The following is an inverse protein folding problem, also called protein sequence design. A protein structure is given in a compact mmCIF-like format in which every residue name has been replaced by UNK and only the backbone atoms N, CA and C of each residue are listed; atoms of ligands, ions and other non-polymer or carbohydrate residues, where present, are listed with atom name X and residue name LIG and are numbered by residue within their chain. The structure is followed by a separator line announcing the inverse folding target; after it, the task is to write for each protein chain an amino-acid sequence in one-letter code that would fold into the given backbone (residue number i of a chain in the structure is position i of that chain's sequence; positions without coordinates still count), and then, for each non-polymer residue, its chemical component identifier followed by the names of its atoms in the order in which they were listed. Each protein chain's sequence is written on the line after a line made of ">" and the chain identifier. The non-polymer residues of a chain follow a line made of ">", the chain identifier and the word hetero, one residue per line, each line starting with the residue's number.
data_IF_110650514569
#
_entry.id   IF_110650514569
#
_cell.length_a   1.000
_cell.length_b   1.000
_cell.length_c   1.000
_cell.angle_alpha   90.00
_cell.angle_beta   90.00
_cell.angle_gamma   90.00
#
_symmetry.space_group_name_H-M   'P 1'
#
loop_
_entity.id
_entity.type
_entity.pdbx_description
1 polymer ?
#
# COMPACT_ATOMS: atom_id res chain seq x y z
N UNK A 1 21.27 32.39 14.71
CA UNK A 1 20.76 31.87 14.70
C UNK A 1 20.61 31.36 13.75
N UNK A 2 21.75 30.94 13.13
CA UNK A 2 21.10 30.37 11.23
C UNK A 2 20.10 29.78 11.20
N UNK A 3 19.35 29.65 9.92
CA UNK A 3 18.20 29.28 9.63
C UNK A 3 18.63 28.34 8.86
N UNK A 4 18.20 27.36 9.51
CA UNK A 4 19.33 25.30 9.13
C UNK A 4 18.16 25.66 7.91
N UNK A 5 18.88 25.17 6.90
CA UNK A 5 18.25 24.85 5.28
C UNK A 5 17.14 23.40 4.93
N UNK A 6 16.18 23.91 4.35
CA UNK A 6 14.77 23.00 4.45
C UNK A 6 15.07 21.48 4.46
N UNK A 7 16.11 21.20 3.91
CA UNK A 7 16.56 19.56 3.52
C UNK A 7 17.32 19.04 4.49
N UNK A 8 18.40 19.90 5.49
CA UNK A 8 18.67 19.12 6.58
C UNK A 8 18.20 18.72 7.92
N UNK A 9 16.90 19.75 7.83
CA UNK A 9 15.72 19.78 9.06
C UNK A 9 15.09 18.68 8.78
N UNK A 10 15.03 18.27 7.12
CA UNK A 10 13.68 16.84 6.84
C UNK A 10 14.90 15.66 7.07
N UNK A 11 15.85 15.48 6.74
CA UNK A 11 16.57 14.59 7.18
C UNK A 11 16.43 14.12 8.66
N UNK A 12 16.54 15.42 9.51
CA UNK A 12 16.56 15.12 10.88
C UNK A 12 15.42 14.64 10.92
N UNK A 13 14.21 15.54 11.15
CA UNK A 13 12.66 15.31 10.99
C UNK A 13 12.02 13.49 11.12
N UNK A 14 13.02 13.09 9.81
CA UNK A 14 12.46 11.99 9.27
C UNK A 14 13.18 10.57 10.05
N UNK A 15 14.72 11.02 10.91
CA UNK A 15 15.31 10.13 11.78
C UNK A 15 14.75 10.35 13.24
N UNK A 16 13.68 11.14 13.44
CA UNK A 16 13.12 11.77 14.85
C UNK A 16 12.06 10.97 14.91
N UNK A 17 11.36 9.74 15.78
CA UNK A 17 10.21 9.01 15.27
C UNK A 17 9.04 10.25 16.54
N UNK A 18 9.67 11.22 16.93
CA UNK A 18 8.72 12.13 17.47
C UNK A 18 8.08 13.21 16.89
N UNK A 19 8.29 13.35 15.50
CA UNK A 19 7.78 14.23 14.24
C UNK A 19 6.45 13.17 13.66
N UNK A 20 5.38 13.78 13.31
CA UNK A 20 4.36 13.04 12.36
C UNK A 20 4.78 13.23 11.14
N UNK A 21 4.15 11.68 10.83
CA UNK A 21 4.58 11.25 9.14
C UNK A 21 3.56 12.29 8.45
N UNK A 22 2.88 12.79 8.68
CA UNK A 22 1.73 13.37 8.10
C UNK A 22 2.42 15.05 7.33
N UNK A 23 3.19 15.14 8.64
CA UNK A 23 4.28 16.59 8.42
C UNK A 23 5.46 16.61 7.60
N UNK A 24 6.28 15.28 7.82
CA UNK A 24 6.65 14.66 6.50
C UNK A 24 6.23 14.88 5.24
N UNK A 25 5.20 14.31 5.38
CA UNK A 25 4.70 14.29 3.69
C UNK A 25 3.84 14.97 3.09
N UNK A 26 3.74 15.90 3.89
CA UNK A 26 3.02 17.37 3.67
C UNK A 26 4.57 18.12 3.28
N UNK A 27 5.37 18.14 3.67
CA UNK A 27 7.25 18.72 2.98
C UNK A 27 7.25 17.93 1.57
N UNK A 28 7.08 16.63 1.55
CA UNK A 28 7.34 16.03 0.37
C UNK A 28 6.28 16.30 -0.59
N UNK A 29 5.34 16.74 -0.86
CA UNK A 29 4.31 17.22 -1.45
C UNK A 29 4.74 18.68 -1.59
N UNK A 30 5.18 19.21 -0.92
CA UNK A 30 6.00 20.89 -1.27
C UNK A 30 7.11 20.71 -2.02
N UNK A 31 7.89 19.64 -2.08
CA UNK A 31 9.71 19.08 -2.90
C UNK A 31 8.81 19.06 -4.01
N UNK A 32 8.00 17.86 -4.32
CA UNK A 32 7.34 17.23 -5.48
C UNK A 32 6.59 18.38 -6.08
N UNK A 33 6.08 19.38 -5.67
CA UNK A 33 5.45 20.18 -6.54
C UNK A 33 7.06 21.70 -6.74
N UNK A 34 7.51 21.77 -6.22
CA UNK A 34 8.94 22.36 -7.26
C UNK A 34 9.84 21.92 -8.02
N UNK A 35 9.91 20.54 -7.84
CA UNK A 35 10.19 20.02 -8.70
C UNK A 35 9.79 18.98 -10.12
N UNK A 36 7.99 19.95 -9.89
CA UNK A 36 7.52 19.18 -10.93
C UNK A 36 7.20 17.56 -10.97
N UNK A 37 7.08 16.71 -9.78
CA UNK A 37 7.59 15.46 -9.60
C UNK A 37 5.88 15.14 -9.45
N UNK A 38 4.67 14.81 -10.68
CA UNK A 38 3.38 14.28 -9.80
C UNK A 38 3.93 12.90 -9.28
N UNK A 39 4.31 11.93 -9.76
CA UNK A 39 4.29 10.98 -9.03
C UNK A 39 4.35 10.56 -7.27
N UNK A 40 5.60 11.46 -7.01
CA UNK A 40 6.06 11.89 -5.53
C UNK A 40 5.09 12.57 -4.92
N UNK A 41 3.98 13.66 -5.80
CA UNK A 41 2.94 14.22 -4.85
C UNK A 41 1.88 13.24 -4.73
N UNK A 42 1.43 12.54 -5.81
CA UNK A 42 0.76 11.73 -5.70
C UNK A 42 0.37 10.45 -4.86
N UNK A 43 1.79 9.79 -4.67
CA UNK A 43 1.83 9.13 -3.59
C UNK A 43 1.97 9.67 -2.25
N UNK A 44 2.67 10.61 -1.50
CA UNK A 44 2.56 11.48 -0.75
C UNK A 44 0.71 11.79 -0.32
N UNK A 45 0.09 12.47 -1.28
CA UNK A 45 -0.98 12.59 -0.83
C UNK A 45 -2.02 11.32 -0.56
N UNK A 46 -1.52 9.58 -1.27
CA UNK A 46 -2.34 8.45 -1.13
C UNK A 46 -2.07 8.37 0.22
N UNK A 47 -0.77 8.68 0.61
CA UNK A 47 -0.46 8.19 2.33
C UNK A 47 -1.25 8.87 3.18
N UNK A 48 -1.32 10.29 2.58
CA UNK A 48 -1.75 11.28 3.80
C UNK A 48 -3.58 11.08 3.52
N UNK A 49 -4.23 10.88 2.68
CA UNK A 49 -5.27 10.89 2.28
C UNK A 49 -6.19 9.34 2.49
N UNK A 50 -5.18 8.85 2.19
CA UNK A 50 -6.08 7.24 2.16
C UNK A 50 -5.88 6.80 0.50
N UNK A 51 -5.67 5.65 -0.13
CA UNK A 51 -5.51 5.16 -1.47
C UNK A 51 -6.79 4.83 -1.74
N UNK A 52 -7.34 4.92 -3.31
CA UNK A 52 -8.56 4.97 -3.69
C UNK A 52 -9.01 3.45 -3.89
N UNK A 53 -10.24 3.28 -3.74
CA UNK A 53 -10.74 1.75 -3.44
C UNK A 53 -10.11 0.42 -4.05
N UNK A 54 -11.02 -0.76 -3.56
CA UNK A 54 -10.59 -1.88 -4.48
C UNK A 54 -10.36 -1.83 -5.53
N UNK A 55 -9.56 -2.95 -6.17
CA UNK A 55 -9.02 -2.88 -7.22
C UNK A 55 -8.09 -1.86 -7.75
N UNK A 56 -7.60 -0.88 -7.38
CA UNK A 56 -6.63 0.18 -7.52
C UNK A 56 -4.73 -0.33 -6.84
N UNK A 57 -4.40 -0.12 -7.98
CA UNK A 57 -2.78 -0.29 -7.36
C UNK A 57 -1.78 0.09 -6.20
N UNK A 58 -1.66 -0.54 -4.95
CA UNK A 58 -1.22 -0.07 -4.33
C UNK A 58 0.19 -0.45 -3.78
N UNK A 59 0.84 0.00 -3.38
CA UNK A 59 2.24 -0.41 -2.46
C UNK A 59 2.33 -1.43 -1.94
N UNK A 60 3.32 -2.24 -2.15
CA UNK A 60 3.59 -3.72 -1.29
C UNK A 60 3.36 -3.64 0.00
N UNK A 61 3.90 -2.96 0.66
CA UNK A 61 3.53 -2.23 2.00
C UNK A 61 2.12 -2.13 2.67
N UNK A 62 1.50 -2.22 1.35
CA UNK A 62 -0.09 -1.36 2.00
C UNK A 62 -0.72 -3.02 1.60
N UNK A 63 -0.04 -4.16 1.93
CA UNK A 63 -1.33 -5.16 1.40
C UNK A 63 -0.33 -6.14 3.03
N UNK A 64 -1.20 -6.49 3.88
CA UNK A 64 -0.67 -7.48 4.84
C UNK A 64 -1.01 -8.66 5.07
N UNK A 65 -0.44 -9.54 5.27
CA UNK A 65 -0.89 -10.90 5.34
C UNK A 65 -1.99 -11.21 7.05
N UNK A 66 -3.11 -11.78 6.65
CA UNK A 66 -4.16 -11.64 8.42
C UNK A 66 -4.72 -12.85 8.01
N UNK A 67 -4.83 -13.63 9.01
CA UNK A 67 -5.87 -14.48 8.90
C UNK A 67 -7.72 -14.41 9.48
N UNK A 68 -8.21 -15.37 8.17
CA UNK A 68 -9.15 -15.34 8.61
C UNK A 68 -10.35 -15.88 9.87
N UNK A 69 -10.79 -15.12 10.78
CA UNK A 69 -11.55 -15.95 11.89
C UNK A 69 -12.86 -15.81 11.86
N UNK A 70 -13.45 -16.28 12.41
CA UNK A 70 -15.19 -16.47 12.43
C UNK A 70 -15.87 -16.59 14.07
N UNK A 71 -16.66 -15.76 14.42
CA UNK A 71 -17.77 -16.10 15.51
C UNK A 71 -18.72 -16.57 15.08
N UNK A 72 -19.28 -17.58 15.94
CA UNK A 72 -20.39 -18.51 15.82
C UNK A 72 -21.25 -19.27 17.19
N UNK A 73 -22.15 -19.47 16.91
CA UNK A 73 -23.27 -19.77 18.19
C UNK A 73 -23.75 -21.13 17.44
N UNK A 74 -24.30 -21.87 18.57
CA UNK A 74 -25.23 -23.19 18.57
C UNK A 74 -25.86 -23.09 19.72
N UNK A 75 -26.98 -24.11 20.01
CA UNK A 75 -27.60 -23.88 21.51
C UNK A 75 -26.84 -24.39 22.18
N UNK A 76 -25.49 -24.65 21.92
CA UNK A 76 -25.05 -25.29 23.40
C UNK A 76 -23.71 -24.77 23.24
N UNK A 77 -23.07 -24.05 22.20
CA UNK A 77 -21.59 -24.06 22.40
C UNK A 77 -21.87 -22.86 21.36
N UNK A 78 -20.32 -21.81 21.88
CA UNK A 78 -19.95 -20.45 21.45
C UNK A 78 -18.89 -20.39 20.55
N UNK A 79 -18.43 -20.11 19.45
CA UNK A 79 -16.85 -20.34 18.85
C UNK A 79 -16.77 -18.82 18.67
N UNK A 80 -15.57 -18.53 19.41
CA UNK A 80 -15.17 -16.68 19.24
C UNK A 80 -13.82 -16.86 18.90
N UNK A 81 -13.06 -16.40 17.91
CA UNK A 81 -11.94 -15.87 17.37
C UNK A 81 -11.54 -16.66 16.28
N UNK A 82 -12.36 -17.98 15.85
CA UNK A 82 -11.92 -19.50 15.96
C UNK A 82 -11.52 -18.95 13.76
N UNK A 83 -10.06 -19.06 13.96
CA UNK A 83 -9.63 -19.05 12.91
C UNK A 83 -10.04 -19.94 11.21
N UNK A 84 -10.11 -19.87 10.24
CA UNK A 84 -10.77 -20.59 9.37
C UNK A 84 -9.96 -20.52 8.38
N UNK A 85 -9.70 -21.20 7.16
CA UNK A 85 -9.18 -21.43 5.91
C UNK A 85 -10.01 -20.65 4.97
N UNK A 86 -9.75 -19.81 4.05
CA UNK A 86 -10.51 -19.77 2.83
C UNK A 86 -11.12 -20.99 2.07
N UNK A 87 -10.24 -22.10 2.53
CA UNK A 87 -11.49 -23.39 1.78
C UNK A 87 -12.70 -23.49 2.72
N UNK A 88 -12.70 -22.72 3.49
CA UNK A 88 -13.77 -22.62 5.00
C UNK A 88 -15.09 -22.13 4.45
N UNK A 89 -14.74 -20.98 3.58
CA UNK A 89 -16.07 -20.23 3.06
C UNK A 89 -16.61 -21.01 2.42
N UNK A 90 -17.49 -20.09 1.42
CA UNK A 90 -18.17 -20.75 0.27
C UNK A 90 -17.76 -20.92 -1.02
N UNK A 91 -17.81 -21.24 -1.75
CA UNK A 91 -17.36 -21.87 -3.31
C UNK A 91 -16.88 -20.36 -4.09
N UNK A 92 -18.29 -19.54 -3.95
CA UNK A 92 -18.37 -18.11 -4.31
C UNK A 92 -17.52 -17.61 -3.82
N UNK A 93 -16.78 -17.43 -2.62
CA UNK A 93 -15.98 -16.46 -2.22
C UNK A 93 -14.77 -17.44 -2.30
N UNK A 94 -13.70 -17.96 -3.10
CA UNK A 94 -12.85 -18.27 -2.55
C UNK A 94 -11.60 -17.93 -3.60
N UNK A 95 -12.06 -17.18 -4.88
CA UNK A 95 -11.62 -16.14 -5.65
C UNK A 95 -11.58 -15.05 -5.37
N UNK A 96 -12.72 -14.35 -4.60
CA UNK A 96 -12.84 -13.36 -4.21
C UNK A 96 -12.05 -12.42 -2.51
N UNK A 97 -12.01 -13.74 -1.60
CA UNK A 97 -11.40 -13.58 -0.36
C UNK A 97 -10.00 -14.02 -0.50
N UNK A 98 -8.68 -13.54 -0.02
CA UNK A 98 -7.83 -14.41 0.39
C UNK A 98 -7.44 -13.84 1.95
N UNK A 99 -6.59 -14.40 2.50
CA UNK A 99 -5.57 -14.03 3.71
C UNK A 99 -4.89 -12.53 3.44
N UNK A 100 -5.25 -12.12 2.24
CA UNK A 100 -4.14 -10.77 2.12
C UNK A 100 -5.33 -9.64 2.05
N UNK A 101 -4.98 -8.33 3.34
CA UNK A 101 -5.82 -7.55 3.55
C UNK A 101 -5.09 -6.25 2.85
N UNK A 102 -5.29 -5.42 1.62
CA UNK A 102 -5.15 -4.23 1.14
C UNK A 102 -6.14 -3.16 2.08
N UNK A 103 -5.27 -2.87 2.73
CA UNK A 103 -5.01 -1.39 3.52
C UNK A 103 -5.13 -0.01 2.63
N UNK A 104 -6.24 0.51 2.56
CA UNK A 104 -6.58 1.80 1.92
C UNK A 104 -6.03 2.72 2.71
N UNK A 105 -6.40 2.94 3.94
CA UNK A 105 -6.31 4.19 5.27
C UNK A 105 -5.44 4.89 5.05
N UNK A 106 -6.04 6.06 5.10
CA UNK A 106 -4.36 7.23 5.22
C UNK A 106 -3.87 7.07 6.55
N UNK A 107 -2.18 7.12 6.59
CA UNK A 107 -1.65 6.86 7.88
C UNK A 107 -2.16 7.24 9.22
N UNK A 108 -3.10 8.64 8.97
CA UNK A 108 -3.17 9.47 9.98
C UNK A 108 -4.66 8.21 10.96
N UNK A 109 -5.31 8.14 9.85
CA UNK A 109 -6.21 7.08 10.58
C UNK A 109 -5.86 5.64 10.77
N UNK A 110 -4.69 5.09 10.48
CA UNK A 110 -3.82 4.06 10.76
C UNK A 110 -3.26 4.18 12.16
N UNK A 111 -2.41 5.34 12.42
CA UNK A 111 -2.08 5.88 13.95
C UNK A 111 -3.13 6.15 14.85
N UNK A 112 -4.57 6.41 14.34
CA UNK A 112 -5.62 6.59 15.06
C UNK A 112 -6.11 5.46 15.92
N UNK A 113 -6.19 4.66 14.73
CA UNK A 113 -6.89 2.80 14.99
C UNK A 113 -6.09 2.49 16.14
N UNK A 114 -4.57 2.34 15.77
CA UNK A 114 -3.39 2.47 16.81
C UNK A 114 -3.80 2.68 18.03
N UNK A 115 -3.58 3.80 17.91
CA UNK A 115 -3.98 4.82 19.62
C UNK A 115 -5.07 4.37 20.38
N UNK A 116 -6.18 3.66 19.68
CA UNK A 116 -7.21 3.40 21.23
C UNK A 116 -7.60 2.11 20.78
N UNK A 117 -7.28 1.55 20.14
CA UNK A 117 -7.08 -0.53 20.59
C UNK A 117 -6.47 -0.87 21.59
N UNK A 118 -6.75 -1.61 22.48
CA UNK A 118 -6.08 -2.34 23.55
C UNK A 118 -5.20 -3.15 22.36
N UNK A 119 -3.36 -2.74 22.87
CA UNK A 119 -2.25 -3.66 21.92
C UNK A 119 -2.71 -5.28 21.71
N UNK A 120 -3.01 -5.92 22.88
CA UNK A 120 -3.27 -7.66 22.63
C UNK A 120 -4.97 -7.56 21.77
N UNK A 121 -5.34 -6.55 21.60
CA UNK A 121 -6.73 -7.32 21.42
C UNK A 121 -6.49 -6.58 19.76
N UNK A 122 -6.97 -8.20 18.45
CA UNK A 122 -6.58 -7.55 17.30
C UNK A 122 -8.09 -6.65 16.86
N UNK A 123 -8.00 -6.15 15.59
CA UNK A 123 -8.48 -5.49 14.70
C UNK A 123 -9.46 -6.68 14.20
N UNK A 124 -10.61 -6.57 13.95
CA UNK A 124 -12.20 -6.84 13.29
C UNK A 124 -12.11 -6.12 11.59
N UNK A 125 -11.72 -6.69 10.75
CA UNK A 125 -11.90 -5.76 9.46
C UNK A 125 -12.71 -7.02 8.53
N UNK A 126 -13.62 -6.46 8.49
CA UNK A 126 -14.49 -7.20 7.90
C UNK A 126 -14.29 -7.53 6.13
N UNK A 127 -14.87 -8.89 5.51
CA UNK A 127 -14.59 -9.16 4.56
C UNK A 127 -15.11 -8.63 3.43
N UNK A 128 -14.95 -8.13 2.36
CA UNK A 128 -15.79 -8.15 0.78
C UNK A 128 -17.25 -9.23 1.21
N UNK A 129 -18.40 -8.54 1.07
CA UNK A 129 -19.84 -9.16 1.55
C UNK A 129 -19.89 -10.23 2.87
N UNK A 130 -18.89 -10.20 3.47
CA UNK A 130 -19.08 -10.39 4.74
C UNK A 130 -20.28 -10.71 5.64
N UNK A 131 -21.23 -10.36 5.63
CA UNK A 131 -22.54 -10.57 5.88
C UNK A 131 -23.63 -11.47 5.31
N UNK A 132 -23.59 -11.43 3.80
CA UNK A 132 -24.09 -12.31 2.98
C UNK A 132 -23.39 -13.62 3.12
N UNK A 133 -21.79 -13.79 3.16
CA UNK A 133 -21.00 -15.12 3.53
C UNK A 133 -21.44 -15.55 4.97
N UNK A 134 -21.62 -14.90 5.71
CA UNK A 134 -22.09 -14.85 7.27
C UNK A 134 -23.79 -16.01 7.27
N UNK A 135 -24.34 -15.00 6.02
CA UNK A 135 -25.69 -15.85 6.19
C UNK A 135 -26.16 -17.01 5.29
N UNK A 136 -24.91 -17.30 3.82
CA UNK A 136 -24.38 -18.33 3.30
C UNK A 136 -24.03 -19.49 3.99
N UNK A 137 -23.15 -19.23 5.22
CA UNK A 137 -23.00 -20.29 6.11
C UNK A 137 -23.74 -20.83 7.41
N UNK A 138 -24.37 -19.86 7.34
CA UNK A 138 -25.52 -20.57 8.69
C UNK A 138 -26.35 -21.01 7.68
N UNK A 139 -26.78 -21.01 6.37
CA UNK A 139 -28.00 -21.68 5.90
C UNK A 139 -26.98 -22.70 5.78
N UNK A 140 -25.77 -23.42 5.40
CA UNK A 140 -25.06 -24.40 5.10
C UNK A 140 -25.21 -24.85 6.44
N UNK A 141 -25.35 -24.79 7.14
CA UNK A 141 -25.02 -25.24 8.61
C UNK A 141 -26.31 -25.54 9.42
N UNK A 142 -27.31 -24.91 9.03
CA UNK A 142 -28.69 -24.93 9.33
C UNK A 142 -29.22 -26.56 9.95
N UNK A 143 -28.85 -27.74 9.41
CA UNK A 143 -29.14 -28.92 10.09
C UNK A 143 -27.97 -28.81 11.44
N UNK A 144 -27.20 -28.67 12.28
CA UNK A 144 -26.42 -28.36 12.88
C UNK A 144 -26.97 -27.15 14.11
N UNK A 145 -27.89 -26.40 13.51
CA UNK A 145 -28.54 -25.46 14.56
C UNK A 145 -27.22 -24.67 14.98
N UNK A 146 -26.25 -23.96 13.68
CA UNK A 146 -24.89 -23.42 13.66
C UNK A 146 -25.90 -22.35 13.33
N UNK A 147 -25.28 -20.92 13.92
CA UNK A 147 -25.46 -19.40 13.82
C UNK A 147 -23.74 -18.83 13.39
N UNK A 148 -23.53 -18.35 11.61
CA UNK A 148 -22.49 -17.82 11.90
C UNK A 148 -23.06 -16.24 11.83
N UNK A 149 -22.05 -15.53 13.29
CA UNK A 149 -22.41 -14.46 13.56
C UNK A 149 -21.46 -13.37 12.08
N UNK A 150 -20.29 -13.31 12.26
CA UNK A 150 -19.44 -12.51 11.22
C UNK A 150 -18.08 -13.45 11.36
N UNK A 151 -17.63 -13.42 10.16
CA UNK A 151 -16.55 -13.35 9.67
C UNK A 151 -15.42 -12.41 9.47
N UNK A 152 -14.22 -12.42 9.12
CA UNK A 152 -12.89 -10.94 9.43
C UNK A 152 -12.02 -11.38 9.48
N UNK A 153 -10.65 -10.56 8.67
CA UNK A 153 -9.41 -10.55 8.83
C UNK A 153 -9.29 -10.13 10.42
N UNK A 154 -8.49 -11.17 11.34
CA UNK A 154 -7.81 -10.77 12.59
C UNK A 154 -6.50 -9.92 12.25
N UNK A 155 -6.15 -8.73 12.69
CA UNK A 155 -4.87 -7.75 12.36
C UNK A 155 -4.21 -7.45 13.35
N UNK A 156 -3.27 -8.26 13.81
CA UNK A 156 -2.68 -7.73 14.93
C UNK A 156 -2.29 -6.17 14.73
N UNK A 157 -2.24 -5.43 15.80
CA UNK A 157 -1.71 -3.59 15.91
C UNK A 157 0.02 -3.75 15.38
N UNK A 158 0.31 -4.41 15.38
CA UNK A 158 1.91 -4.88 14.81
C UNK A 158 2.08 -4.74 12.85
N UNK A 159 0.78 -5.14 12.52
CA UNK A 159 0.95 -5.27 11.31
C UNK A 159 0.07 -4.02 10.72
N UNK A 160 -0.38 -3.34 11.17
CA UNK A 160 -0.58 -1.80 11.07
C UNK A 160 0.67 -0.56 11.51
N UNK A 161 1.75 -1.10 12.74
CA UNK A 161 2.80 -0.44 12.48
C UNK A 161 3.73 -0.50 11.66
N UNK A 162 3.54 -1.82 11.13
CA UNK A 162 4.69 -1.95 10.11
C UNK A 162 4.62 -0.92 8.75
N UNK A 163 3.05 -0.65 8.77
CA UNK A 163 2.67 0.33 7.17
C UNK A 163 3.37 1.68 7.57
N UNK A 164 3.24 2.29 8.95
CA UNK A 164 3.53 3.22 9.50
C UNK A 164 5.88 3.29 9.20
N UNK A 165 6.05 2.16 9.57
CA UNK A 165 7.68 2.03 9.58
C UNK A 165 7.72 2.04 7.90
N UNK A 166 7.29 1.62 7.26
CA UNK A 166 7.41 1.23 6.12
C UNK A 166 7.82 3.01 4.80
N UNK A 167 6.38 3.60 5.28
CA UNK A 167 6.18 4.36 5.17
C UNK A 167 7.68 5.81 5.74
N UNK A 168 7.81 5.64 6.66
CA UNK A 168 9.38 6.54 6.90
C UNK A 168 10.41 5.65 6.50
N UNK A 169 10.43 4.98 6.02
CA UNK A 169 12.00 4.31 5.72
C UNK A 169 11.60 4.94 4.32
N UNK A 170 10.92 4.27 3.68
CA UNK A 170 10.84 5.31 2.24
C UNK A 170 11.23 7.13 1.73
N UNK A 171 10.53 7.42 3.13
CA UNK A 171 11.32 9.20 3.56
C UNK A 171 12.47 8.99 3.25
N UNK A 172 13.03 8.14 4.31
CA UNK A 172 14.35 8.28 4.77
C UNK A 172 15.10 7.54 3.44
N UNK A 173 15.06 6.61 2.50
CA UNK A 173 15.58 6.11 1.71
C UNK A 173 15.48 7.47 0.39
N UNK A 174 14.36 8.14 0.20
CA UNK A 174 14.05 9.26 -0.57
C UNK A 174 15.24 10.64 -0.01
N UNK A 175 15.00 10.92 1.14
CA UNK A 175 15.91 12.10 1.68
C UNK A 175 17.94 11.17 1.20
N UNK A 176 18.05 9.90 1.76
CA UNK A 176 19.32 9.81 1.37
C UNK A 176 20.11 9.63 -0.22
N UNK A 177 18.84 9.32 -1.23
CA UNK A 177 19.35 9.33 -2.16
C UNK A 177 19.27 10.70 -2.88
N UNK A 178 18.57 11.81 -2.47
CA UNK A 178 18.50 12.92 -2.57
C UNK A 178 19.59 13.35 -1.87
N UNK A 179 20.48 13.17 -0.87
CA UNK A 179 21.56 13.60 -0.77
C UNK A 179 22.80 13.20 -1.07
N UNK A 180 22.63 11.97 -1.59
CA UNK A 180 23.72 10.97 -2.20
C UNK A 180 23.95 11.92 -4.00
N UNK A 181 23.23 12.44 -4.59
CA UNK A 181 23.06 13.09 -5.63
C UNK A 181 23.45 14.76 -5.66
N UNK A 182 23.74 15.44 -4.62
CA UNK A 182 23.86 16.63 -4.25
C UNK A 182 25.40 16.79 -3.91
N UNK A 183 25.64 18.05 -4.24
CA UNK A 183 27.42 18.48 -3.84
C UNK A 183 27.52 18.65 -2.33
N UNK A 184 28.30 18.46 -1.44
CA UNK A 184 28.23 18.63 -0.25
C UNK A 184 28.28 20.52 -0.23
N UNK A 185 27.18 20.83 0.86
CA UNK A 185 27.07 21.95 1.14
C UNK A 185 25.35 22.48 0.36
N UNK A 186 25.07 21.75 -0.45
CA UNK A 186 24.34 22.14 -1.33
C UNK A 186 22.78 22.14 -0.31
N UNK A 187 22.04 23.26 -0.66
CA UNK A 187 20.92 23.01 0.19
C UNK A 187 19.81 23.28 -0.57
N UNK A 188 19.29 23.20 -1.64
CA UNK A 188 18.12 22.94 -2.67
C UNK A 188 18.88 21.91 -3.77
N UNK A 189 17.43 20.95 -3.92
CA UNK A 189 17.91 20.13 -4.40
C UNK A 189 17.31 20.51 -5.52
N UNK A 190 18.15 19.95 -7.35
CA UNK A 190 17.50 20.45 -8.42
C UNK A 190 15.92 19.67 -8.64
N UNK A 191 15.24 19.94 -10.25
CA UNK A 191 14.61 19.18 -10.36
C UNK A 191 14.90 17.64 -10.74
N UNK A 192 16.28 17.34 -11.62
CA UNK A 192 16.53 16.52 -11.69
C UNK A 192 17.15 15.51 -10.63
N UNK A 193 17.28 15.92 -9.32
CA UNK A 193 18.04 15.29 -8.34
C UNK A 193 16.75 14.79 -7.61
N UNK A 194 15.86 15.38 -7.33
CA UNK A 194 14.08 15.21 -7.12
C UNK A 194 13.21 14.01 -7.74
N UNK A 195 13.77 14.09 -9.18
CA UNK A 195 12.91 12.83 -9.95
C UNK A 195 13.66 11.80 -9.97
N UNK A 196 15.22 11.90 -9.85
CA UNK A 196 15.75 10.39 -9.73
C UNK A 196 15.21 9.88 -8.21
N UNK A 197 15.43 10.35 -7.25
CA UNK A 197 15.06 10.13 -5.74
C UNK A 197 13.76 9.84 -5.69
N UNK A 198 13.03 10.35 -5.95
CA UNK A 198 11.19 10.01 -6.19
C UNK A 198 11.29 8.23 -6.53
N UNK A 199 12.00 7.91 -7.39
CA UNK A 199 12.46 7.03 -8.38
C UNK A 199 12.77 5.15 -6.98
N UNK A 200 13.25 5.98 -5.79
CA UNK A 200 13.81 4.97 -4.84
C UNK A 200 12.12 4.36 -3.80
N UNK A 201 11.21 5.35 -3.93
CA UNK A 201 10.02 5.10 -2.70
C UNK A 201 9.29 3.86 -3.90
N UNK A 202 9.78 3.01 -4.83
CA UNK A 202 9.29 2.09 -5.12
C UNK A 202 7.67 2.78 -5.40
N UNK A 203 7.29 3.65 -6.15
CA UNK A 203 5.79 3.81 -6.56
C UNK A 203 5.57 3.34 -7.57
N UNK A 204 5.75 1.90 -7.16
CA UNK A 204 4.88 0.72 -8.35
C UNK A 204 3.53 0.34 -8.26
N UNK A 205 3.34 1.15 -9.16
CA UNK A 205 1.54 0.53 -8.99
C UNK A 205 1.32 -0.05 -10.46
N UNK A 206 0.67 -1.01 -9.38
CA UNK A 206 0.29 -2.60 -10.48
C UNK A 206 1.42 -2.68 -11.58
N UNK A 207 1.86 -4.05 -11.67
CA UNK A 207 2.10 -5.49 -12.81
C UNK A 207 3.54 -4.85 -13.14
N UNK A 208 4.57 -4.77 -11.80
CA UNK A 208 5.95 -4.96 -11.73
C UNK A 208 6.79 -4.13 -13.16
N UNK A 209 6.51 -3.15 -13.73
CA UNK A 209 6.67 -2.17 -14.28
C UNK A 209 7.33 -1.33 -13.90
N UNK A 210 8.50 -0.74 -13.45
CA UNK A 210 9.13 0.50 -13.25
C UNK A 210 8.55 1.53 -14.61
N UNK A 211 8.04 2.07 -14.18
CA UNK A 211 7.71 3.24 -14.87
C UNK A 211 8.61 4.13 -15.13
N UNK A 212 9.28 4.10 -16.76
CA UNK A 212 10.43 4.89 -17.06
C UNK A 212 9.90 6.38 -17.61
N UNK A 213 9.45 7.33 -16.30
CA UNK A 213 9.13 8.57 -17.08
C UNK A 213 10.33 9.06 -17.98
N UNK A 214 10.37 8.95 -19.31
CA UNK A 214 10.52 9.45 -20.56
C UNK A 214 10.25 10.70 -20.78
N UNK A 215 11.46 11.96 -20.10
CA UNK A 215 11.13 13.08 -20.22
C UNK A 215 11.16 13.18 -21.37
N UNK A 216 10.48 14.13 -22.33
CA UNK A 216 10.37 14.26 -23.83
C UNK A 216 11.63 14.93 -24.33
N UNK A 217 12.44 14.45 -24.63
CA UNK A 217 13.63 15.57 -25.02
C UNK A 217 13.13 15.85 -26.81
N UNK A 218 12.96 17.05 -27.16
CA UNK A 218 13.10 17.24 -28.66
C UNK A 218 14.04 16.48 -29.29
N UNK A 219 13.28 16.06 -30.26
CA UNK A 219 14.33 17.03 -31.69
C UNK A 219 13.58 15.84 -32.82
N UNK A 220 12.54 16.45 -34.24
CA UNK A 220 13.05 15.78 -35.16
C UNK A 220 12.53 14.04 -35.54
N UNK A 221 11.26 14.02 -36.39
CA UNK A 221 10.99 12.52 -36.78
C UNK A 221 11.35 12.15 -37.93
N UNK A 222 11.89 10.61 -38.47
CA UNK A 222 12.23 10.28 -39.61
C UNK A 222 11.24 9.29 -39.04
N UNK A 223 10.46 8.38 -39.56
CA UNK A 223 9.82 6.92 -39.23
C UNK A 223 10.76 6.28 -39.99
N UNK A 224 10.47 5.41 -39.68
CA UNK A 224 11.30 3.86 -40.80
C UNK A 224 10.39 2.70 -40.39
N UNK A 225 9.51 2.23 -41.10
CA UNK A 225 9.00 1.23 -41.07
C UNK A 225 10.03 0.24 -41.07
N UNK A 226 9.98 -0.80 -40.37
CA UNK A 226 10.93 -2.28 -40.68
C UNK A 226 9.51 -3.20 -40.99
N UNK A 227 9.57 -3.88 -42.43
CA UNK A 227 9.23 -4.67 -43.16
C UNK A 227 8.58 -6.26 -42.03
N UNK A 228 7.41 -6.52 -41.91
CA UNK A 228 7.29 -8.21 -41.42
C UNK A 228 7.60 -9.12 -42.10
N UNK A 229 8.19 -9.98 -41.49
CA UNK A 229 8.94 -11.42 -41.93
C UNK A 229 7.97 -12.25 -42.09
N UNK A 230 7.60 -12.87 -43.15
CA UNK A 230 6.42 -14.19 -43.38
C UNK A 230 6.89 -15.29 -42.91
N UNK A 231 6.15 -15.96 -42.18
CA UNK A 231 6.24 -17.36 -41.67
C UNK A 231 6.16 -17.87 -42.84
N UNK A 232 6.74 -19.22 -43.04
CA UNK A 232 6.96 -19.61 -43.82
C UNK A 232 6.43 -21.22 -43.23
N UNK A 233 5.72 -21.57 -43.77
CA UNK A 233 5.09 -23.05 -43.64
C UNK A 233 5.51 -24.15 -44.32
N UNK A 234 5.87 -25.50 -43.89
CA UNK A 234 6.59 -26.81 -44.63
C UNK A 234 5.90 -27.85 -44.08
N UNK A 235 5.54 -28.91 -44.97
CA UNK A 235 4.20 -29.87 -44.55
C UNK A 235 4.59 -31.32 -44.05
N UNK A 236 3.56 -32.07 -43.62
CA UNK A 236 3.80 -33.63 -43.17
C UNK A 236 3.92 -33.99 -43.93
N UNK A 237 5.06 -35.39 -43.68
CA UNK A 237 4.28 -36.74 -44.22
C UNK A 237 4.44 -37.79 -42.79
#
# INVERSE_FOLDING_TARGET
>A
MSKQPPLDKFEQDVLDESVPIQQLLRLVIVLGGRAFSEPLRLWARNELQGYPGPGMPLPTYRTITAPLQMDSHSRFSQGRNETISVLALPDVAHDLVSEQLPVTFSVGKIQNLIANQDPHTPFKFGLPGSAELARLMTSERSGQGVVVERIYWSVHASALHDILEQVRNRLLEFVAELRATMEPGESEPTVGQVHQAAQTINITVGDHSPVHVIAPHRHSATVSFPTRPHHRWWPRR
#
